data_IF_542457071886
#
_entry.id   IF_542457071886
#
_cell.length_a   1.000
_cell.length_b   1.000
_cell.length_c   1.000
_cell.angle_alpha   90.00
_cell.angle_beta   90.00
_cell.angle_gamma   90.00
#
_symmetry.space_group_name_H-M   'P 1'
#
loop_
_entity.id
_entity.type
_entity.pdbx_description
1 polymer ?
#
# COMPACT_ATOMS: atom_id res chain seq x y z
N UNK A 1 -17.39 -3.78 -7.18
CA UNK A 1 -18.24 -3.61 -6.37
C UNK A 1 -18.05 -1.98 -6.26
N UNK A 2 -18.75 -1.37 -6.31
CA UNK A 2 -18.71 0.32 -6.23
C UNK A 2 -18.71 0.86 -4.77
N UNK A 3 -17.89 1.75 -4.34
CA UNK A 3 -17.82 2.22 -3.12
C UNK A 3 -18.62 3.54 -2.67
N UNK A 4 -19.54 3.62 -2.00
CA UNK A 4 -20.40 4.77 -1.69
C UNK A 4 -19.65 5.47 -0.66
N UNK A 5 -19.19 6.41 -0.92
CA UNK A 5 -18.53 7.70 -0.43
C UNK A 5 -20.32 8.92 -0.28
N UNK A 6 -20.07 9.75 0.86
CA UNK A 6 -20.99 10.71 1.35
C UNK A 6 -21.55 11.06 0.45
N UNK A 7 -21.25 12.02 -0.74
CA UNK A 7 -22.02 12.49 -1.77
C UNK A 7 -21.09 12.19 -3.18
N UNK A 8 -20.37 10.93 -3.15
CA UNK A 8 -19.22 10.13 -4.86
C UNK A 8 -19.92 8.84 -4.72
N UNK A 9 -19.64 8.45 -5.84
CA UNK A 9 -19.54 6.53 -6.10
C UNK A 9 -18.66 6.52 -6.57
N UNK A 10 -17.93 5.66 -6.27
CA UNK A 10 -16.44 5.14 -7.62
C UNK A 10 -15.82 4.18 -6.54
N UNK A 11 -14.84 3.95 -8.09
CA UNK A 11 -13.84 2.37 -7.45
C UNK A 11 -12.55 2.93 -7.59
N UNK A 12 -11.90 3.64 -6.93
CA UNK A 12 -10.26 3.92 -7.08
C UNK A 12 -9.37 3.66 -6.85
N UNK A 13 -9.62 2.13 -7.01
CA UNK A 13 -8.57 0.95 -6.66
C UNK A 13 -7.22 1.34 -7.83
N UNK A 14 -6.09 1.92 -7.02
CA UNK A 14 -4.81 1.77 -7.25
C UNK A 14 -3.59 1.03 -7.16
N UNK A 15 -2.89 0.24 -8.11
CA UNK A 15 -1.79 -0.49 -7.81
C UNK A 15 -0.60 0.28 -7.81
N UNK A 16 0.50 0.09 -6.49
CA UNK A 16 1.43 1.18 -6.22
C UNK A 16 1.93 -0.34 -6.14
N UNK A 17 3.86 0.46 -6.45
CA UNK A 17 5.21 -0.13 -6.71
C UNK A 17 6.12 0.50 -6.16
N UNK A 18 6.85 0.08 -4.67
CA UNK A 18 8.07 0.62 -4.29
C UNK A 18 8.97 -0.13 -4.84
N UNK A 19 10.26 0.16 -5.04
CA UNK A 19 11.55 -0.07 -5.17
C UNK A 19 12.60 0.36 -4.34
N UNK A 20 13.56 -0.21 -3.73
CA UNK A 20 14.59 -0.05 -2.59
C UNK A 20 15.14 0.67 -3.69
N UNK A 21 16.20 1.67 -3.17
CA UNK A 21 16.86 2.46 -3.88
C UNK A 21 18.04 1.06 -4.58
N UNK A 22 18.53 1.62 -6.04
CA UNK A 22 19.05 0.68 -6.93
C UNK A 22 18.99 -0.63 -6.85
N UNK A 23 17.58 -0.78 -6.68
CA UNK A 23 16.98 -2.04 -6.42
C UNK A 23 17.83 -3.53 -5.46
N UNK A 24 18.37 -2.82 -4.66
CA UNK A 24 18.98 -3.54 -3.50
C UNK A 24 18.03 -4.34 -3.16
N UNK A 25 18.43 -6.16 -2.76
CA UNK A 25 17.77 -7.41 -2.40
C UNK A 25 17.53 -6.92 -0.60
N UNK A 26 17.49 -5.61 -0.21
CA UNK A 26 17.38 -5.24 1.10
C UNK A 26 16.32 -6.02 1.89
N UNK A 27 15.42 -6.80 1.79
CA UNK A 27 14.11 -7.43 2.20
C UNK A 27 14.17 -8.59 2.37
N UNK A 28 15.79 -9.20 2.21
CA UNK A 28 15.96 -10.31 2.66
C UNK A 28 15.87 -10.80 3.79
N UNK A 29 15.97 -10.14 5.08
CA UNK A 29 16.27 -10.59 6.58
C UNK A 29 14.22 -10.55 6.86
N UNK A 30 13.71 -11.60 7.40
CA UNK A 30 12.13 -11.42 8.07
C UNK A 30 12.13 -10.56 8.62
N UNK A 31 12.75 -9.68 9.75
CA UNK A 31 12.51 -8.49 10.34
C UNK A 31 12.44 -7.07 9.69
N UNK A 32 12.73 -7.18 8.55
CA UNK A 32 12.93 -6.11 7.38
C UNK A 32 11.80 -6.05 6.68
N UNK A 33 11.16 -7.28 6.49
CA UNK A 33 9.78 -6.98 5.61
C UNK A 33 8.56 -6.99 7.05
N UNK A 34 8.64 -7.55 8.04
CA UNK A 34 7.88 -7.05 8.66
C UNK A 34 7.59 -5.81 9.20
N UNK A 35 8.99 -4.98 9.42
CA UNK A 35 9.23 -3.15 9.66
C UNK A 35 8.59 -2.96 8.29
N UNK A 36 8.55 -2.88 7.44
CA UNK A 36 8.06 -2.90 5.83
C UNK A 36 6.94 -2.68 5.86
N UNK A 37 6.19 -4.15 6.66
CA UNK A 37 5.00 -4.09 6.41
C UNK A 37 3.87 -3.27 7.30
N UNK A 38 4.05 -3.63 8.47
CA UNK A 38 4.10 -2.23 9.20
C UNK A 38 4.08 -0.88 9.21
N UNK A 39 5.08 -0.61 8.77
CA UNK A 39 5.09 0.65 8.77
C UNK A 39 3.68 1.42 7.52
N UNK A 40 4.21 0.41 6.26
CA UNK A 40 3.02 0.66 5.55
C UNK A 40 1.34 0.37 5.74
N UNK A 41 0.84 -0.42 6.56
CA UNK A 41 -0.17 -0.70 7.48
C UNK A 41 -0.40 0.28 8.05
N UNK A 42 0.46 1.31 9.16
CA UNK A 42 0.26 2.47 10.08
C UNK A 42 0.19 3.09 8.83
N UNK A 43 0.74 3.53 8.15
CA UNK A 43 0.72 4.47 7.10
C UNK A 43 -0.79 4.79 6.59
N UNK A 44 -0.95 3.71 6.07
CA UNK A 44 -2.48 3.66 5.63
C UNK A 44 -3.28 4.11 6.29
N UNK A 45 -3.77 3.54 7.80
CA UNK A 45 -4.30 3.12 9.03
C UNK A 45 -4.43 4.95 9.41
N UNK A 46 -3.81 5.57 9.23
CA UNK A 46 -3.60 7.00 9.62
C UNK A 46 -4.36 8.10 8.84
N UNK A 47 -4.07 7.06 7.10
CA UNK A 47 -4.58 8.25 6.02
C UNK A 47 -6.18 7.67 5.99
N UNK A 48 -6.66 7.06 6.64
CA UNK A 48 -7.57 6.27 6.31
C UNK A 48 -7.97 5.18 5.03
N UNK A 49 -6.75 4.98 4.39
CA UNK A 49 -6.44 4.24 3.03
C UNK A 49 -6.77 2.35 3.78
N UNK A 50 -7.57 1.80 2.53
CA UNK A 50 -7.44 0.72 2.93
C UNK A 50 -6.76 -0.02 2.38
N UNK A 51 -5.77 -0.82 2.65
CA UNK A 51 -4.82 -1.77 1.72
C UNK A 51 -5.24 -3.07 1.61
N UNK A 52 -5.31 -3.58 0.32
CA UNK A 52 -6.24 -4.85 0.03
C UNK A 52 -5.15 -6.01 0.01
N UNK A 53 -4.05 -5.87 -0.29
CA UNK A 53 -2.90 -7.10 -0.83
C UNK A 53 -1.64 -6.46 -0.64
N UNK A 54 -0.96 -6.52 0.52
CA UNK A 54 0.62 -5.48 0.05
C UNK A 54 1.45 -7.62 -0.03
N UNK A 55 2.27 -7.32 -1.12
CA UNK A 55 3.52 -8.34 -1.04
C UNK A 55 4.67 -7.54 -1.53
N UNK A 56 5.48 -7.90 -0.16
CA UNK A 56 6.95 -7.71 0.14
C UNK A 56 7.70 -8.59 -0.70
N UNK A 57 8.38 -8.11 -1.86
CA UNK A 57 9.65 -8.93 -2.12
C UNK A 57 10.68 -8.50 -1.75
N UNK A 58 12.24 -9.23 -1.97
CA UNK A 58 13.59 -9.23 -1.65
C UNK A 58 13.84 -7.22 -2.17
N UNK A 59 13.39 -7.28 -3.36
CA UNK A 59 13.64 -5.94 -4.09
C UNK A 59 12.22 -4.47 -4.24
N UNK A 60 11.43 -5.10 -4.19
CA UNK A 60 10.19 -4.18 -4.61
C UNK A 60 9.16 -4.49 -3.65
N UNK A 61 8.13 -3.60 -3.52
CA UNK A 61 6.91 -4.06 -2.98
C UNK A 61 6.02 -3.99 -3.57
N UNK A 62 5.02 -4.28 -3.80
CA UNK A 62 3.71 -4.50 -4.80
C UNK A 62 2.36 -4.23 -3.66
N UNK A 63 1.66 -3.61 -3.85
CA UNK A 63 0.38 -3.42 -3.00
C UNK A 63 -0.79 -2.35 -3.67
N UNK A 64 -2.19 -2.91 -3.47
CA UNK A 64 -3.34 -2.56 -4.03
C UNK A 64 -3.92 -1.85 -2.70
N UNK A 65 -4.03 -0.30 -2.75
CA UNK A 65 -4.66 0.86 -2.70
C UNK A 65 -6.38 0.98 -3.07
N UNK A 66 -7.54 1.10 -1.70
CA UNK A 66 -8.44 1.81 -1.99
C UNK A 66 -8.78 3.50 -1.70
N UNK A 67 -8.28 4.07 -2.68
CA UNK A 67 -8.12 5.51 -2.29
C UNK A 67 -9.51 6.47 -2.25
N UNK A 68 -9.87 7.11 -0.99
CA UNK A 68 -11.12 7.87 -1.52
C UNK A 68 -10.56 8.98 -2.19
N UNK A 69 -11.23 9.18 -3.18
CA UNK A 69 -11.59 10.47 -3.93
C UNK A 69 -10.98 11.94 -3.32
N UNK A 70 -11.37 12.16 -2.43
CA UNK A 70 -10.77 13.14 -1.52
C UNK A 70 -9.86 13.62 -1.05
N UNK A 71 -8.62 12.18 -1.37
CA UNK A 71 -7.70 12.20 -0.45
C UNK A 71 -6.91 12.82 -1.40
N UNK A 72 -6.72 13.31 -2.99
CA UNK A 72 -5.48 13.48 -3.42
C UNK A 72 -4.98 14.65 -3.44
#
# INVERSE_FOLDING_TARGET
MYRHYRNSVGSNLKSIQITTKYRYKMMRKEEIKIYCKVSIEEACKRHKIEIVMPRILEKTTHFSVWMNPWTS
#
